data_IF_546485859559
#
_entry.id   IF_546485859559
#
_cell.length_a   1.000
_cell.length_b   1.000
_cell.length_c   1.000
_cell.angle_alpha   90.00
_cell.angle_beta   90.00
_cell.angle_gamma   90.00
#
_symmetry.space_group_name_H-M   'P 1'
#
loop_
_entity.id
_entity.type
_entity.pdbx_description
1 polymer ?
#
# COMPACT_ATOMS: atom_id res chain seq x y z
N UNK A 1 20.53 -92.86 6.27
CA UNK A 1 21.02 -92.05 5.43
C UNK A 1 20.20 -90.51 5.32
N UNK A 2 20.29 -89.63 6.20
CA UNK A 2 19.56 -88.59 6.53
C UNK A 2 20.30 -87.23 5.61
N UNK A 3 19.52 -86.69 4.97
CA UNK A 3 19.73 -85.53 4.07
C UNK A 3 19.62 -84.16 4.98
N UNK A 4 19.87 -83.49 5.61
CA UNK A 4 19.60 -82.27 6.37
C UNK A 4 19.39 -81.00 5.47
N UNK A 5 18.34 -80.55 5.45
CA UNK A 5 17.54 -79.39 4.19
C UNK A 5 18.03 -78.01 5.90
N UNK A 6 18.69 -77.34 5.05
CA UNK A 6 19.13 -75.84 5.63
C UNK A 6 18.66 -74.92 4.92
N UNK A 7 17.53 -74.49 5.62
CA UNK A 7 16.89 -73.38 5.76
C UNK A 7 17.42 -72.15 6.03
N UNK A 8 17.78 -70.81 4.77
CA UNK A 8 18.61 -70.16 4.87
C UNK A 8 17.17 -68.61 5.33
N UNK A 9 17.22 -68.36 6.09
CA UNK A 9 16.53 -66.91 6.96
C UNK A 9 17.09 -65.52 5.70
N UNK A 10 16.19 -65.34 5.20
CA UNK A 10 16.38 -64.24 4.18
C UNK A 10 15.65 -62.50 5.15
N UNK A 11 17.01 -62.14 5.71
CA UNK A 11 16.47 -60.96 6.81
C UNK A 11 15.87 -59.62 5.74
N UNK A 12 15.05 -59.33 4.94
CA UNK A 12 14.46 -58.45 4.22
C UNK A 12 14.74 -56.92 5.15
N UNK A 13 15.42 -56.17 4.76
CA UNK A 13 15.85 -54.70 5.04
C UNK A 13 14.46 -54.24 4.23
N UNK A 14 13.45 -53.56 4.80
CA UNK A 14 12.80 -52.07 4.61
C UNK A 14 13.36 -51.18 4.84
N UNK A 15 13.42 -50.30 3.73
CA UNK A 15 13.92 -48.87 3.74
C UNK A 15 13.23 -47.94 3.93
N UNK A 16 13.62 -47.66 5.28
CA UNK A 16 12.41 -46.56 6.35
C UNK A 16 12.51 -45.41 5.04
N UNK A 17 11.24 -45.04 3.94
CA UNK A 17 11.41 -43.82 3.60
C UNK A 17 11.15 -42.42 5.06
N UNK A 18 12.39 -41.95 5.21
CA UNK A 18 12.15 -40.60 5.70
C UNK A 18 11.48 -39.59 4.72
N UNK A 19 10.36 -39.70 4.73
CA UNK A 19 9.34 -38.57 4.35
C UNK A 19 9.87 -36.99 5.14
N UNK A 20 10.97 -36.04 4.61
CA UNK A 20 10.86 -34.66 4.90
C UNK A 20 9.69 -33.96 4.75
N UNK A 21 8.84 -33.76 5.82
CA UNK A 21 7.80 -32.71 5.62
C UNK A 21 8.30 -31.49 5.59
N UNK A 22 8.77 -30.89 4.19
CA UNK A 22 8.97 -29.35 4.10
C UNK A 22 7.55 -28.90 4.41
N UNK A 23 7.84 -28.55 5.81
CA UNK A 23 6.57 -27.74 6.32
C UNK A 23 7.24 -25.69 5.70
N UNK A 24 6.68 -25.69 4.31
CA UNK A 24 6.55 -24.69 4.10
C UNK A 24 6.27 -23.37 5.70
N UNK A 25 7.51 -22.56 6.44
CA UNK A 25 7.14 -21.89 7.13
C UNK A 25 6.50 -20.69 6.45
N UNK A 26 4.98 -20.81 6.60
CA UNK A 26 4.18 -19.65 6.13
C UNK A 26 4.69 -18.65 7.25
N UNK A 27 5.22 -17.21 6.57
CA UNK A 27 5.26 -15.85 7.61
C UNK A 27 4.44 -15.42 8.58
N UNK A 28 4.28 -15.77 9.62
CA UNK A 28 3.59 -15.56 10.37
C UNK A 28 3.28 -13.99 10.57
N UNK A 29 1.81 -14.03 10.84
CA UNK A 29 1.28 -12.55 11.23
C UNK A 29 2.04 -11.82 12.29
N UNK A 30 2.71 -10.84 11.97
CA UNK A 30 3.57 -10.07 13.28
C UNK A 30 3.01 -8.45 12.93
N UNK A 31 3.49 -8.04 14.08
CA UNK A 31 3.52 -6.62 13.54
C UNK A 31 5.35 -6.08 13.62
N UNK A 32 5.54 -5.03 13.00
CA UNK A 32 7.08 -4.85 12.08
C UNK A 32 7.40 -3.74 12.81
N UNK A 33 8.59 -3.38 12.80
CA UNK A 33 9.27 -1.81 13.62
C UNK A 33 9.54 -1.84 12.12
N UNK A 34 9.68 -0.19 12.05
CA UNK A 34 9.84 0.34 11.03
C UNK A 34 11.33 1.71 11.61
N UNK A 35 11.84 1.69 10.71
CA UNK A 35 13.00 3.18 10.63
C UNK A 35 12.79 4.23 9.66
N UNK A 36 12.49 5.28 10.15
CA UNK A 36 12.61 6.44 9.03
C UNK A 36 13.89 6.90 8.86
N UNK A 37 13.87 7.19 7.19
CA UNK A 37 14.97 7.99 6.87
C UNK A 37 14.89 8.95 6.04
N UNK A 38 15.88 9.76 5.27
CA UNK A 38 15.66 10.54 4.15
C UNK A 38 16.81 10.42 3.06
N UNK A 39 16.18 10.97 1.56
CA UNK A 39 16.69 10.50 0.04
C UNK A 39 17.57 11.67 0.33
N UNK A 40 17.01 12.45 0.72
CA UNK A 40 17.59 14.06 0.79
C UNK A 40 17.29 14.68 1.62
N UNK A 41 17.63 16.40 1.45
CA UNK A 41 16.84 17.33 2.62
C UNK A 41 15.91 17.82 2.07
N UNK A 42 14.25 17.43 3.35
CA UNK A 42 13.28 17.85 2.57
C UNK A 42 12.64 16.78 1.95
N UNK A 43 13.49 15.33 1.68
CA UNK A 43 12.93 14.07 1.20
C UNK A 43 13.05 13.21 1.98
N UNK A 44 11.91 12.20 2.35
CA UNK A 44 11.98 11.39 3.48
C UNK A 44 12.03 10.31 2.28
N UNK A 45 12.64 8.98 2.48
CA UNK A 45 12.75 7.83 2.03
C UNK A 45 11.37 6.68 3.00
N UNK A 46 11.18 5.99 2.33
CA UNK A 46 10.26 4.92 2.65
C UNK A 46 11.07 3.93 4.40
N UNK A 47 10.31 4.23 4.62
CA UNK A 47 10.90 3.69 6.28
C UNK A 47 10.90 2.11 6.15
N UNK A 48 12.09 1.83 6.27
CA UNK A 48 12.39 0.39 6.33
C UNK A 48 11.97 -0.74 7.58
N UNK A 49 11.32 -1.89 7.14
CA UNK A 49 11.18 -2.59 8.18
C UNK A 49 12.82 -2.97 8.67
N UNK A 50 12.86 -2.64 10.70
CA UNK A 50 14.17 -3.28 11.22
C UNK A 50 13.94 -5.02 11.53
N UNK A 51 15.08 -5.37 11.23
CA UNK A 51 15.26 -6.69 11.15
C UNK A 51 14.46 -7.73 10.67
N UNK A 52 14.41 -7.49 9.29
CA UNK A 52 13.57 -8.33 8.58
C UNK A 52 13.54 -9.85 9.14
N UNK A 53 12.73 -10.71 9.87
CA UNK A 53 12.56 -12.11 10.14
C UNK A 53 12.50 -12.61 8.96
N UNK A 54 11.76 -12.59 7.88
CA UNK A 54 11.70 -13.44 6.56
C UNK A 54 12.13 -13.16 5.23
N UNK A 55 11.79 -13.41 4.06
CA UNK A 55 12.14 -13.48 2.79
C UNK A 55 11.18 -12.24 2.47
N UNK A 56 9.97 -12.37 2.92
CA UNK A 56 9.05 -11.29 2.31
C UNK A 56 9.55 -9.89 3.16
N UNK A 57 9.97 -9.53 4.23
CA UNK A 57 10.11 -8.22 4.19
C UNK A 57 11.55 -8.07 3.72
N UNK A 58 11.92 -8.90 3.52
CA UNK A 58 13.46 -8.40 3.01
C UNK A 58 13.35 -7.87 1.27
N UNK A 59 12.19 -8.47 1.12
CA UNK A 59 11.76 -8.18 -0.49
C UNK A 59 10.49 -6.81 -0.23
N UNK A 60 10.08 -6.01 0.46
CA UNK A 60 10.05 -5.34 1.05
C UNK A 60 10.91 -4.10 0.80
N UNK A 61 11.80 -4.32 1.85
CA UNK A 61 12.80 -3.57 2.05
C UNK A 61 13.55 -3.24 0.76
N UNK A 62 13.92 -4.30 -0.24
CA UNK A 62 14.29 -4.33 -1.58
C UNK A 62 13.29 -3.51 -2.68
N UNK A 63 12.28 -3.34 -2.45
CA UNK A 63 11.52 -2.86 -3.38
C UNK A 63 11.33 -0.94 -2.26
N UNK A 64 11.03 -1.08 -2.06
CA UNK A 64 11.15 0.43 -1.33
C UNK A 64 12.72 0.89 -1.52
N UNK A 65 13.93 0.57 -1.40
CA UNK A 65 15.11 1.05 -1.48
C UNK A 65 14.84 1.27 -3.17
N UNK A 66 14.34 0.45 -3.99
CA UNK A 66 14.36 1.00 -5.32
C UNK A 66 13.69 1.99 -5.57
N UNK A 67 12.53 2.54 -5.06
CA UNK A 67 11.46 3.35 -5.53
C UNK A 67 12.49 4.66 -4.77
N UNK A 68 13.05 4.63 -3.23
CA UNK A 68 13.70 5.37 -2.81
C UNK A 68 15.34 5.71 -3.85
N UNK A 69 15.65 5.18 -4.41
CA UNK A 69 16.76 5.28 -5.48
C UNK A 69 16.02 6.07 -6.80
N UNK A 70 15.14 5.67 -6.89
CA UNK A 70 13.95 6.77 -8.37
C UNK A 70 14.12 7.98 -7.90
N UNK A 71 13.41 8.03 -6.40
CA UNK A 71 12.76 9.84 -6.00
C UNK A 71 14.53 10.18 -5.91
N UNK A 72 15.82 9.75 -5.35
CA UNK A 72 16.47 10.15 -5.05
C UNK A 72 16.95 11.21 -6.74
N UNK A 73 16.91 9.68 -7.70
CA UNK A 73 17.50 10.58 -9.06
C UNK A 73 16.46 11.48 -10.06
N UNK A 74 15.29 11.89 -9.73
CA UNK A 74 13.92 12.67 -9.78
C UNK A 74 14.40 14.11 -9.47
N UNK A 75 14.57 13.69 -8.08
CA UNK A 75 15.54 14.69 -7.17
C UNK A 75 16.62 15.66 -7.58
N UNK A 76 17.57 14.63 -7.94
CA UNK A 76 18.85 15.46 -8.71
C UNK A 76 18.47 15.82 -10.30
N UNK A 77 17.46 15.49 -10.81
CA UNK A 77 17.14 15.91 -12.08
C UNK A 77 16.60 17.31 -12.01
N UNK A 78 15.50 17.37 -11.06
CA UNK A 78 14.59 18.41 -10.55
C UNK A 78 15.90 19.61 -10.36
N UNK A 79 16.70 20.12 -9.43
CA UNK A 79 17.75 20.32 -9.11
C UNK A 79 18.13 20.86 -10.21
N UNK A 80 18.59 20.28 -11.22
CA UNK A 80 19.36 20.49 -12.45
C UNK A 80 19.08 21.15 -13.21
N UNK A 81 17.75 21.00 -13.65
CA UNK A 81 16.36 21.99 -14.35
C UNK A 81 16.13 23.01 -14.00
N UNK A 82 15.56 23.16 -12.94
CA UNK A 82 15.23 24.40 -12.15
C UNK A 82 16.34 25.02 -11.54
N UNK A 83 17.79 24.69 -10.91
CA UNK A 83 18.76 25.03 -10.51
C UNK A 83 18.23 25.70 -9.07
N UNK A 84 18.80 26.73 -9.01
CA UNK A 84 17.75 27.29 -7.65
C UNK A 84 16.65 28.10 -7.41
N UNK A 85 15.83 27.58 -8.23
CA UNK A 85 14.46 27.56 -8.35
C UNK A 85 14.01 26.10 -7.75
N UNK A 86 14.52 24.97 -8.07
CA UNK A 86 13.74 23.99 -7.53
C UNK A 86 13.52 23.56 -6.45
N UNK A 87 11.95 23.75 -5.72
CA UNK A 87 11.93 23.45 -4.46
C UNK A 87 11.15 21.71 -5.06
N UNK A 88 11.52 20.93 -3.81
CA UNK A 88 10.77 19.11 -3.76
C UNK A 88 10.63 18.87 -2.63
N UNK A 89 9.47 18.78 -1.49
CA UNK A 89 9.04 18.08 -0.54
C UNK A 89 8.82 16.98 -0.66
N UNK A 90 9.24 15.76 0.15
CA UNK A 90 8.40 14.51 0.43
C UNK A 90 7.99 13.84 1.52
N UNK A 91 6.94 13.50 2.26
CA UNK A 91 6.58 12.81 3.68
C UNK A 91 6.60 11.26 3.63
N UNK A 92 6.46 10.98 3.59
CA UNK A 92 6.01 9.05 4.11
C UNK A 92 5.93 8.88 5.04
N UNK A 93 4.19 8.73 5.08
CA UNK A 93 3.90 7.86 6.34
C UNK A 93 3.52 6.63 6.47
N UNK A 94 3.80 6.22 7.33
CA UNK A 94 3.28 4.52 7.94
C UNK A 94 1.97 4.47 8.09
N UNK A 95 0.92 4.58 7.42
CA UNK A 95 -0.48 4.24 7.41
C UNK A 95 -0.94 2.76 8.07
N UNK A 96 -0.25 2.35 7.80
CA UNK A 96 -0.91 0.52 8.74
C UNK A 96 0.44 0.03 8.91
N UNK A 97 0.80 -0.61 9.98
CA UNK A 97 2.07 -1.63 10.58
C UNK A 97 1.62 -2.71 11.25
N UNK A 98 1.19 -3.71 9.97
CA UNK A 98 1.06 -5.22 10.69
C UNK A 98 -0.76 -5.33 11.22
N UNK A 99 -0.81 -6.52 11.60
CA UNK A 99 0.09 -7.84 11.54
C UNK A 99 0.23 -8.32 10.27
N UNK A 100 -0.68 -8.12 9.56
CA UNK A 100 -0.93 -8.99 7.50
C UNK A 100 -0.35 -7.39 7.04
N UNK A 101 -0.38 -6.59 7.02
CA UNK A 101 -0.07 -4.90 5.82
C UNK A 101 0.59 -4.36 6.38
N UNK A 102 1.30 -4.21 5.68
CA UNK A 102 2.10 -2.37 5.85
C UNK A 102 1.55 -1.95 4.39
N UNK A 103 0.97 -0.21 5.05
CA UNK A 103 0.42 0.50 4.34
C UNK A 103 1.60 1.90 3.93
N UNK A 104 2.18 2.26 3.06
CA UNK A 104 3.59 3.31 3.09
C UNK A 104 2.20 4.54 2.54
N UNK A 105 1.91 5.83 2.07
CA UNK A 105 1.31 7.13 2.14
C UNK A 105 2.54 7.92 1.99
N UNK A 106 2.90 8.86 0.72
CA UNK A 106 3.51 9.88 0.14
C UNK A 106 2.53 11.12 -0.17
N UNK A 107 3.10 12.42 0.58
CA UNK A 107 2.95 13.25 -0.10
C UNK A 107 4.00 14.31 -0.74
N UNK A 108 3.75 14.45 -1.92
CA UNK A 108 4.69 15.21 -2.28
C UNK A 108 4.23 16.63 -3.15
N UNK A 109 5.24 17.48 -2.80
CA UNK A 109 5.06 18.83 -3.38
C UNK A 109 6.12 18.94 -4.68
N UNK A 110 6.23 18.98 -5.98
CA UNK A 110 7.50 19.29 -6.40
C UNK A 110 7.25 20.78 -7.42
N UNK A 111 8.46 21.44 -7.29
CA UNK A 111 8.51 22.50 -8.68
C UNK A 111 9.77 23.06 -9.25
N UNK A 112 10.07 22.30 -10.45
CA UNK A 112 11.19 21.42 -11.27
C UNK A 112 11.02 22.68 -12.63
N UNK A 113 10.70 23.99 -12.20
CA UNK A 113 11.04 24.82 -13.16
C UNK A 113 9.76 25.09 -14.49
N UNK A 114 9.30 23.88 -14.31
CA UNK A 114 7.54 23.96 -15.04
C UNK A 114 6.89 25.51 -14.92
N UNK A 115 5.71 25.18 -15.24
CA UNK A 115 4.78 26.74 -15.28
C UNK A 115 3.77 26.20 -14.01
N UNK A 116 3.87 25.05 -13.54
CA UNK A 116 2.90 24.92 -12.35
C UNK A 116 3.57 23.84 -11.45
N UNK A 117 3.89 24.21 -10.04
CA UNK A 117 4.19 23.20 -9.17
C UNK A 117 3.44 21.88 -9.38
N UNK A 118 3.91 20.52 -9.11
CA UNK A 118 3.28 19.46 -9.13
C UNK A 118 2.97 19.00 -7.67
N UNK A 119 1.62 18.61 -7.15
CA UNK A 119 1.49 17.79 -6.06
C UNK A 119 0.64 16.66 -5.98
N UNK A 120 0.75 15.66 -4.93
CA UNK A 120 -0.25 14.72 -5.03
C UNK A 120 1.02 13.73 -3.76
N UNK A 121 -0.89 13.02 -3.56
CA UNK A 121 -0.57 11.69 -2.54
C UNK A 121 -0.24 10.85 -3.40
N UNK A 122 0.38 9.85 -2.83
CA UNK A 122 0.72 8.11 -3.55
C UNK A 122 0.56 7.17 -2.48
N UNK A 123 -0.12 5.87 -2.49
CA UNK A 123 0.60 5.08 -1.29
C UNK A 123 0.47 3.41 -2.13
N UNK A 124 1.16 2.88 -1.22
CA UNK A 124 1.71 1.52 -1.66
C UNK A 124 1.18 0.52 -0.62
N UNK A 125 0.53 -0.76 -0.54
CA UNK A 125 0.56 -1.13 0.24
C UNK A 125 0.50 -2.69 0.16
N UNK A 126 1.83 -3.16 1.16
CA UNK A 126 2.32 -4.71 0.88
C UNK A 126 1.74 -5.68 1.79
N UNK A 127 1.65 -7.05 1.12
CA UNK A 127 1.14 -8.18 2.11
C UNK A 127 2.55 -8.90 2.90
N UNK A 128 2.61 -8.56 4.43
CA UNK A 128 3.78 -8.94 5.46
C UNK A 128 3.50 -10.26 4.92
N UNK A 129 3.26 -11.41 4.27
CA UNK A 129 3.28 -12.55 4.29
C UNK A 129 3.82 -12.59 3.07
N UNK A 130 3.85 -12.17 1.84
CA UNK A 130 4.04 -12.21 0.45
C UNK A 130 5.27 -11.58 0.11
N UNK A 131 5.55 -10.25 0.90
CA UNK A 131 6.41 -9.38 0.36
C UNK A 131 5.85 -8.60 -1.08
N UNK A 132 5.01 -8.89 -1.54
CA UNK A 132 4.57 -8.05 -2.40
C UNK A 132 3.13 -7.12 -2.12
N UNK A 133 2.94 -6.21 -3.48
CA UNK A 133 2.11 -5.52 -3.36
C UNK A 133 0.58 -5.79 -3.24
N UNK A 134 -0.36 -5.65 -2.57
CA UNK A 134 -1.78 -6.10 -2.45
C UNK A 134 -2.41 -6.31 -3.77
N UNK A 135 -2.91 -7.36 -4.01
CA UNK A 135 -4.30 -7.28 -5.31
C UNK A 135 -5.24 -6.51 -4.26
N UNK A 136 -6.25 -5.37 -4.93
CA UNK A 136 -7.23 -4.92 -4.44
C UNK A 136 -8.29 -5.35 -4.69
N UNK A 137 -8.52 -6.24 -5.45
CA UNK A 137 -9.50 -7.63 -6.19
C UNK A 137 -9.98 -8.56 -5.39
N UNK A 138 -8.64 -8.54 -3.97
CA UNK A 138 -9.16 -9.81 -2.90
C UNK A 138 -9.26 -8.90 -2.09
N UNK A 139 -9.24 -7.99 -2.08
CA UNK A 139 -9.44 -6.82 -0.79
C UNK A 139 -11.14 -6.25 -0.35
N UNK A 140 -11.43 -5.63 -1.66
CA UNK A 140 -12.43 -4.86 -1.78
C UNK A 140 -13.32 -5.83 -2.92
N UNK A 141 -14.90 -5.70 -2.68
CA UNK A 141 -15.69 -6.10 -3.26
C UNK A 141 -15.86 -5.19 -4.89
N UNK A 142 -16.40 -5.60 -5.58
CA UNK A 142 -16.33 -5.02 -7.41
C UNK A 142 -16.73 -3.53 -7.33
N UNK A 143 -17.62 -3.15 -6.39
CA UNK A 143 -18.50 -2.14 -6.04
C UNK A 143 -17.55 -0.77 -5.79
N UNK A 144 -16.59 -1.38 -4.88
CA UNK A 144 -15.46 -0.68 -4.27
C UNK A 144 -14.74 0.01 -5.24
N UNK A 145 -14.35 -1.34 -6.08
CA UNK A 145 -13.16 -1.19 -6.95
C UNK A 145 -13.52 -0.53 -8.62
N UNK A 146 -14.46 -0.84 -8.65
CA UNK A 146 -14.74 -0.28 -10.66
C UNK A 146 -13.80 -0.45 -10.84
N UNK A 147 -13.44 0.81 -12.35
CA UNK A 147 -11.96 0.36 -12.86
C UNK A 147 -10.75 0.35 -12.28
N UNK A 148 -9.71 -0.79 -12.31
CA UNK A 148 -8.51 -0.48 -11.50
C UNK A 148 -7.51 -0.25 -12.74
N UNK A 149 -6.68 1.02 -12.36
CA UNK A 149 -5.82 0.92 -13.22
C UNK A 149 -4.55 1.28 -12.62
N UNK A 150 -3.30 1.18 -13.32
CA UNK A 150 -1.83 1.47 -12.78
C UNK A 150 -1.44 3.08 -13.55
N UNK A 151 -1.52 3.98 -13.08
CA UNK A 151 -0.73 5.36 -13.27
C UNK A 151 0.24 5.00 -13.22
N UNK A 152 1.58 5.58 -13.17
CA UNK A 152 2.98 6.05 -13.34
C UNK A 152 2.96 7.35 -12.37
N UNK A 153 3.66 7.60 -11.40
CA UNK A 153 3.62 8.98 -10.62
C UNK A 153 5.32 9.59 -11.49
N UNK A 154 5.28 11.21 -11.17
CA UNK A 154 6.45 11.95 -11.65
C UNK A 154 8.07 11.08 -11.84
N UNK A 155 7.98 10.17 -10.65
CA UNK A 155 9.04 9.79 -10.09
C UNK A 155 9.60 7.96 -10.96
N UNK A 156 8.23 7.93 -11.57
CA UNK A 156 8.20 6.10 -11.77
C UNK A 156 7.66 5.48 -10.97
N UNK A 157 7.50 5.90 -9.87
CA UNK A 157 6.21 4.84 -9.44
C UNK A 157 4.58 4.29 -9.45
N UNK A 158 4.52 2.91 -9.78
CA UNK A 158 3.46 2.83 -10.47
C UNK A 158 2.35 2.38 -9.30
N UNK A 159 1.70 3.33 -9.37
CA UNK A 159 0.06 3.25 -8.31
C UNK A 159 -0.93 2.73 -9.02
N UNK A 160 -1.71 2.01 -7.81
CA UNK A 160 -3.05 2.01 -8.06
C UNK A 160 -4.15 2.54 -7.96
N UNK A 161 -4.84 2.74 -8.81
CA UNK A 161 -6.32 3.84 -9.01
C UNK A 161 -7.76 3.14 -9.04
N UNK A 162 -8.38 3.59 -8.17
CA UNK A 162 -9.53 3.12 -8.77
C UNK A 162 -10.54 4.07 -8.79
N UNK A 163 -11.45 3.76 -9.81
CA UNK A 163 -12.54 4.44 -10.64
C UNK A 163 -13.50 4.07 -10.45
N UNK A 164 -14.16 4.53 -8.76
CA UNK A 164 -15.64 3.53 -8.74
C UNK A 164 -16.38 5.12 -8.10
N UNK A 165 -17.33 4.93 -8.60
CA UNK A 165 -18.57 5.96 -7.95
C UNK A 165 -18.84 5.13 -6.83
N UNK A 166 -19.06 4.37 -6.44
CA UNK A 166 -19.31 3.82 -5.03
C UNK A 166 -18.33 4.15 -4.15
N UNK A 167 -17.38 3.99 -3.71
CA UNK A 167 -16.18 4.57 -3.40
C UNK A 167 -16.24 6.08 -2.99
N UNK A 168 -16.24 6.86 -4.33
CA UNK A 168 -16.09 8.27 -4.22
C UNK A 168 -17.46 8.60 -3.48
N UNK A 169 -19.05 8.12 -3.78
CA UNK A 169 -19.90 8.77 -2.57
C UNK A 169 -19.39 8.41 -1.41
N UNK A 170 -18.73 7.24 -0.92
CA UNK A 170 -18.43 7.60 0.67
C UNK A 170 -17.27 8.07 0.78
N UNK A 171 -16.85 8.64 0.30
CA UNK A 171 -15.28 9.69 0.01
C UNK A 171 -16.49 10.39 0.64
N UNK A 172 -16.97 11.16 -0.53
CA UNK A 172 -17.81 12.76 -0.54
C UNK A 172 -18.75 12.63 1.15
N UNK A 173 -19.05 11.31 1.36
CA UNK A 173 -20.19 11.57 2.84
C UNK A 173 -19.19 11.43 4.01
N UNK A 174 -17.86 11.51 3.58
CA UNK A 174 -16.46 11.56 5.12
C UNK A 174 -16.29 13.03 4.79
N UNK A 175 -16.26 13.72 3.77
CA UNK A 175 -15.63 14.47 3.20
C UNK A 175 -16.99 15.97 3.90
N UNK A 176 -18.26 15.77 3.84
CA UNK A 176 -19.30 16.71 4.45
C UNK A 176 -18.97 16.27 6.01
N UNK A 177 -18.66 15.72 6.55
CA UNK A 177 -18.75 15.52 7.93
C UNK A 177 -17.42 15.66 8.34
N UNK A 178 -15.92 16.12 7.57
CA UNK A 178 -15.06 15.95 8.30
C UNK A 178 -14.30 17.44 8.91
N UNK A 179 -13.02 17.79 8.46
CA UNK A 179 -12.27 19.12 9.03
C UNK A 179 -13.11 20.27 8.41
N UNK A 180 -13.29 19.81 6.74
CA UNK A 180 -13.76 20.91 5.70
C UNK A 180 -15.20 20.97 5.73
N UNK A 181 -16.54 20.18 6.66
CA UNK A 181 -17.49 20.60 6.87
C UNK A 181 -18.01 21.93 6.54
N UNK A 182 -17.41 22.85 6.59
CA UNK A 182 -18.14 24.33 6.59
C UNK A 182 -17.63 24.72 5.25
N UNK A 183 -16.39 24.62 4.24
CA UNK A 183 -16.28 25.14 3.56
C UNK A 183 -16.88 24.78 2.07
N UNK A 184 -18.06 25.47 1.79
CA UNK A 184 -18.78 24.88 0.72
C UNK A 184 -18.31 24.94 -0.66
N UNK A 185 -17.52 25.87 -0.87
CA UNK A 185 -16.81 25.85 -2.10
C UNK A 185 -16.09 24.80 -2.35
N UNK A 186 -15.35 24.17 -1.09
CA UNK A 186 -14.54 23.08 -1.48
C UNK A 186 -15.56 21.71 -1.77
N UNK A 187 -16.89 21.71 -1.14
CA UNK A 187 -17.66 21.00 -1.35
C UNK A 187 -18.27 20.90 -2.42
N UNK A 188 -18.45 21.93 -3.04
CA UNK A 188 -19.37 22.67 -4.37
C UNK A 188 -17.79 21.27 -5.77
N UNK A 189 -16.63 21.99 -5.66
CA UNK A 189 -15.73 21.74 -6.22
C UNK A 189 -15.55 20.11 -6.31
N UNK A 190 -15.62 19.40 -5.19
CA UNK A 190 -15.45 17.88 -4.97
C UNK A 190 -16.71 17.29 -5.70
N UNK A 191 -17.50 17.39 -5.36
CA UNK A 191 -18.55 17.11 -5.76
C UNK A 191 -19.12 17.05 -7.28
N UNK A 192 -18.48 18.05 -8.43
CA UNK A 192 -18.27 18.25 -9.56
C UNK A 192 -17.23 17.43 -10.16
N UNK A 193 -16.14 17.62 -9.34
CA UNK A 193 -15.40 16.42 -9.91
C UNK A 193 -15.28 15.30 -10.65
N UNK A 194 -14.94 15.02 -11.82
CA UNK A 194 -14.37 14.00 -12.06
C UNK A 194 -15.76 13.24 -13.23
N UNK A 195 -16.79 14.55 -12.92
CA UNK A 195 -18.27 13.66 -13.60
C UNK A 195 -18.81 12.42 -13.09
N UNK A 196 -19.47 11.72 -13.91
CA UNK A 196 -20.26 10.55 -13.35
C UNK A 196 -19.49 9.45 -12.10
N UNK A 197 -18.68 9.35 -12.36
CA UNK A 197 -17.84 8.46 -11.92
C UNK A 197 -17.25 8.81 -10.64
N UNK A 198 -16.95 10.03 -10.68
CA UNK A 198 -15.98 10.58 -9.45
C UNK A 198 -14.78 10.56 -9.74
N UNK A 199 -13.77 11.77 -9.65
CA UNK A 199 -12.19 11.38 -10.04
C UNK A 199 -11.66 10.10 -9.12
N UNK A 200 -10.74 9.21 -9.90
CA UNK A 200 -9.69 8.31 -9.83
C UNK A 200 -9.24 8.44 -8.46
N UNK A 201 -9.37 7.17 -7.39
CA UNK A 201 -8.83 7.55 -5.81
C UNK A 201 -7.84 6.55 -5.86
N UNK A 202 -6.75 7.16 -4.77
CA UNK A 202 -5.61 6.40 -4.49
C UNK A 202 -5.81 5.45 -2.91
N UNK A 203 -5.82 4.51 -3.23
CA UNK A 203 -6.20 3.44 -1.76
C UNK A 203 -5.29 3.10 -0.93
N UNK A 204 -5.23 2.89 0.35
CA UNK A 204 -4.35 2.41 1.12
C UNK A 204 -5.28 2.25 2.42
N UNK A 205 -4.82 0.93 3.07
CA UNK A 205 -5.26 0.49 4.56
C UNK A 205 -4.73 1.28 5.57
N UNK A 206 -5.77 1.87 5.85
CA UNK A 206 -5.21 3.33 7.44
C UNK A 206 -5.71 1.91 8.73
N UNK A 207 -4.27 1.68 9.33
CA UNK A 207 -4.79 0.88 10.55
C UNK A 207 -4.91 2.24 11.95
N UNK A 208 -4.02 3.06 11.39
CA UNK A 208 -4.12 4.56 12.05
C UNK A 208 -5.28 5.01 12.30
N UNK A 209 -6.09 5.30 10.93
CA UNK A 209 -7.59 6.20 10.72
C UNK A 209 -8.69 4.74 11.42
N UNK A 210 -8.16 3.12 11.19
CA UNK A 210 -9.24 2.17 11.36
C UNK A 210 -10.07 1.97 10.16
N UNK A 211 -9.79 2.24 8.98
CA UNK A 211 -10.30 1.81 7.67
C UNK A 211 -9.56 2.03 6.18
N UNK A 212 -10.35 2.14 5.30
CA UNK A 212 -9.78 2.18 4.11
C UNK A 212 -9.41 3.80 3.88
N UNK A 213 -7.79 4.49 3.70
CA UNK A 213 -7.91 5.96 3.26
C UNK A 213 -7.90 5.94 1.80
N UNK A 214 -8.37 6.79 1.36
CA UNK A 214 -8.60 6.98 0.00
C UNK A 214 -7.90 8.62 -0.31
N UNK A 215 -7.32 9.31 -1.47
CA UNK A 215 -7.27 10.14 -1.69
C UNK A 215 -7.48 10.46 -3.33
N UNK A 216 -8.57 11.90 -3.53
CA UNK A 216 -8.93 11.73 -5.05
C UNK A 216 -7.90 12.55 -5.87
N UNK A 217 -7.98 11.88 -7.20
CA UNK A 217 -7.18 12.13 -8.06
C UNK A 217 -7.62 13.40 -8.59
N UNK A 218 -7.48 15.16 -8.49
CA UNK A 218 -8.23 16.02 -8.89
C UNK A 218 -7.62 17.17 -10.24
N UNK A 219 -7.92 17.54 -11.15
CA UNK A 219 -7.32 18.74 -11.80
C UNK A 219 -6.69 19.45 -10.75
N UNK A 220 -5.47 20.49 -11.13
CA UNK A 220 -4.61 20.95 -10.43
C UNK A 220 -5.53 22.21 -9.58
N UNK A 221 -6.33 23.04 -10.40
CA UNK A 221 -7.47 23.90 -10.13
C UNK A 221 -8.26 23.75 -8.63
N UNK A 222 -8.65 22.67 -8.39
CA UNK A 222 -8.97 22.00 -7.25
C UNK A 222 -8.38 21.15 -6.22
N UNK A 223 -7.39 21.11 -6.66
CA UNK A 223 -6.17 20.28 -6.01
C UNK A 223 -6.18 20.77 -4.55
N UNK A 224 -6.64 21.43 -3.74
CA UNK A 224 -6.03 22.41 -2.75
C UNK A 224 -7.38 21.49 -1.93
N UNK A 225 -8.82 21.24 -2.28
CA UNK A 225 -9.80 20.66 -2.01
C UNK A 225 -9.40 19.08 -1.76
N UNK A 226 -8.74 18.53 -2.07
CA UNK A 226 -8.28 17.42 -2.24
C UNK A 226 -8.05 16.65 -1.32
N UNK A 227 -8.20 16.97 0.14
CA UNK A 227 -8.33 15.74 1.29
C UNK A 227 -8.48 14.84 1.31
N UNK A 228 -7.45 13.88 1.27
CA UNK A 228 -7.31 12.47 1.72
C UNK A 228 -8.57 12.21 3.37
N UNK A 229 -9.45 10.90 2.59
CA UNK A 229 -10.38 10.81 4.13
C UNK A 229 -9.87 9.27 4.09
N UNK A 230 -10.34 8.91 5.61
CA UNK A 230 -10.47 7.33 5.81
C UNK A 230 -12.01 6.81 6.18
N UNK A 231 -12.34 5.99 4.76
CA UNK A 231 -13.83 5.05 5.00
C UNK A 231 -13.80 4.64 6.52
N UNK A 232 -14.51 4.36 7.41
CA UNK A 232 -14.70 3.97 8.75
C UNK A 232 -14.96 2.24 8.39
N UNK A 233 -14.40 1.45 9.30
CA UNK A 233 -15.01 -0.12 8.76
C UNK A 233 -16.38 -0.38 9.21
N UNK A 234 -17.11 0.30 9.33
CA UNK A 234 -18.68 0.30 9.75
C UNK A 234 -19.06 0.42 8.28
N UNK A 235 -18.58 1.16 7.36
CA UNK A 235 -18.84 1.73 6.12
C UNK A 235 -18.78 0.60 5.35
N UNK A 236 -17.09 0.05 5.51
CA UNK A 236 -16.78 -0.99 4.80
C UNK A 236 -17.46 -2.03 4.86
N UNK A 237 -18.07 -2.56 5.99
CA UNK A 237 -18.93 -3.72 6.35
C UNK A 237 -20.15 -3.94 5.43
N UNK A 238 -20.83 -2.46 5.85
CA UNK A 238 -22.51 -2.90 4.90
C UNK A 238 -21.71 -2.67 3.49
N UNK A 239 -20.69 -2.26 2.93
CA UNK A 239 -20.13 -2.40 1.42
C UNK A 239 -19.83 -4.29 1.48
N UNK A 240 -19.79 -4.90 2.63
CA UNK A 240 -19.19 -6.08 1.92
C UNK A 240 -18.03 -6.62 1.86
N UNK A 241 -16.69 -5.54 2.09
CA UNK A 241 -15.26 -5.95 2.60
C UNK A 241 -15.47 -7.22 3.49
N UNK A 242 -14.18 -7.86 3.25
CA UNK A 242 -14.21 -9.39 3.62
C UNK A 242 -13.78 -9.17 5.25
N UNK A 243 -14.28 -9.62 6.07
CA UNK A 243 -14.15 -10.07 7.52
C UNK A 243 -12.36 -10.27 7.72
N UNK A 244 -11.75 -10.72 7.06
CA UNK A 244 -10.41 -10.79 6.73
C UNK A 244 -9.90 -9.69 6.64
N UNK A 245 -10.24 -8.76 6.01
CA UNK A 245 -9.52 -7.37 5.51
C UNK A 245 -9.91 -6.28 6.82
N UNK A 246 -10.95 -6.38 7.42
CA UNK A 246 -11.97 -5.56 8.27
C UNK A 246 -10.65 -6.01 9.56
N UNK A 247 -10.57 -7.06 9.54
CA UNK A 247 -9.81 -7.57 10.99
C UNK A 247 -8.14 -7.22 10.96
N UNK A 248 -7.50 -7.34 10.20
CA UNK A 248 -5.90 -7.12 9.54
C UNK A 248 -6.28 -5.62 10.14
N UNK A 249 -7.08 -4.74 9.86
CA UNK A 249 -7.40 -3.12 9.49
C UNK A 249 -7.67 -2.97 11.38
N UNK A 250 -8.14 -3.48 12.03
CA UNK A 250 -8.66 -3.36 13.33
C UNK A 250 -7.34 -4.09 14.73
N UNK A 251 -6.76 -4.94 13.84
CA UNK A 251 -5.60 -5.31 14.80
C UNK A 251 -4.43 -4.53 14.46
N UNK A 252 -4.20 -3.75 13.65
CA UNK A 252 -3.28 -3.15 13.27
C UNK A 252 -2.83 -1.82 14.58
N UNK A 253 -1.10 -1.96 14.79
CA UNK A 253 -0.49 -0.50 15.64
C UNK A 253 -0.83 0.44 15.13
N UNK A 254 -1.43 1.02 16.54
CA UNK A 254 -1.87 2.62 16.38
C UNK A 254 -0.56 3.66 16.56
#
# INVERSE_FOLDING_TARGET
>A
MAIEVCTILRAGLVPALFFWLVGGAGAAERMVEVKAGKVAKDIDAYPAIVQPADEAERKINAAIGKLDARVKKAVAECRREAGKNADWSRTVDVAMQGPRYISYVTTDSASCGGAHPSAGTTAIVYDLTTGAPVDWTKLLPAKLLGKVSLNESTDGVKMIRLDSKRLYELYLARYRVGERKGDKECLEAMEQAGGDSGPALTPWLDGKGRGLGVAPDVPHVIQACADPMTIPLEALRAEGVADATLKAIEEAKR
#
